data_IF_989505783700
#
_entry.id   IF_989505783700
#
_cell.length_a   1.000
_cell.length_b   1.000
_cell.length_c   1.000
_cell.angle_alpha   90.00
_cell.angle_beta   90.00
_cell.angle_gamma   90.00
#
_symmetry.space_group_name_H-M   'P 1'
#
loop_
_entity.id
_entity.type
_entity.pdbx_description
1 polymer ?
#
# COMPACT_ATOMS: atom_id res chain seq x y z
N UNK A 1 18.71 -17.01 7.40
CA UNK A 1 18.11 -15.53 7.64
C UNK A 1 19.06 -14.79 8.20
N UNK A 2 18.74 -13.48 8.12
CA UNK A 2 19.55 -12.45 8.54
C UNK A 2 18.59 -11.93 10.43
N UNK A 3 19.54 -11.59 10.87
CA UNK A 3 19.04 -11.55 12.19
C UNK A 3 17.72 -10.61 12.62
N UNK A 4 17.20 -9.78 11.64
CA UNK A 4 16.11 -9.04 11.77
C UNK A 4 15.08 -10.05 11.11
N UNK A 5 15.14 -10.69 10.10
CA UNK A 5 14.51 -11.98 9.89
C UNK A 5 14.07 -13.24 11.14
N UNK A 6 15.04 -13.22 12.05
CA UNK A 6 14.98 -14.00 12.82
C UNK A 6 14.00 -13.21 13.92
N UNK A 7 14.41 -11.97 14.53
CA UNK A 7 13.51 -11.38 15.52
C UNK A 7 12.01 -11.19 14.44
N UNK A 8 11.65 -10.95 13.50
CA UNK A 8 10.16 -10.95 12.98
C UNK A 8 9.38 -12.21 13.40
N UNK A 9 10.27 -13.35 12.92
CA UNK A 9 9.65 -14.94 13.21
C UNK A 9 9.36 -15.43 14.32
N UNK A 10 10.35 -14.59 15.96
CA UNK A 10 10.40 -14.86 17.06
C UNK A 10 9.43 -14.06 17.36
N UNK A 11 8.66 -13.15 17.06
CA UNK A 11 7.89 -12.19 17.65
C UNK A 11 6.18 -13.03 16.82
N UNK A 12 6.34 -13.59 15.81
CA UNK A 12 5.01 -14.48 15.22
C UNK A 12 4.98 -15.71 16.15
N UNK A 13 6.05 -16.18 16.52
CA UNK A 13 5.95 -17.38 17.07
C UNK A 13 5.70 -17.10 18.73
N UNK A 14 5.92 -15.87 19.43
CA UNK A 14 5.78 -15.88 20.53
C UNK A 14 4.33 -15.64 20.76
N UNK A 15 3.57 -14.41 19.66
CA UNK A 15 2.18 -13.96 19.68
C UNK A 15 1.25 -15.58 19.75
N UNK A 16 1.69 -16.47 18.41
CA UNK A 16 1.07 -18.07 18.68
C UNK A 16 1.27 -18.53 19.68
N UNK A 17 1.99 -18.45 20.72
CA UNK A 17 2.17 -19.12 21.98
C UNK A 17 1.29 -18.48 23.37
N UNK A 18 1.12 -17.28 22.91
CA UNK A 18 0.27 -16.41 23.85
C UNK A 18 1.07 -15.55 24.56
N UNK A 19 2.53 -15.68 24.39
CA UNK A 19 3.49 -14.99 25.35
C UNK A 19 3.29 -12.92 24.05
N UNK A 20 2.13 -12.88 24.22
CA UNK A 20 2.21 -11.12 23.61
C UNK A 20 3.13 -10.42 24.28
N UNK A 21 3.53 -10.55 25.92
CA UNK A 21 4.76 -9.27 26.18
C UNK A 21 6.01 -9.14 24.91
N UNK A 22 6.23 -10.53 24.75
CA UNK A 22 7.51 -10.98 24.01
C UNK A 22 7.82 -10.95 22.67
N UNK A 23 6.42 -11.15 21.93
CA UNK A 23 5.84 -10.58 20.87
C UNK A 23 5.76 -9.38 20.44
N UNK A 24 6.01 -8.17 21.61
CA UNK A 24 5.48 -6.90 21.39
C UNK A 24 6.69 -6.05 20.96
N UNK A 25 7.65 -6.61 22.76
CA UNK A 25 9.26 -6.52 22.40
C UNK A 25 9.71 -6.69 21.17
N UNK A 26 9.68 -7.71 20.07
CA UNK A 26 10.33 -8.16 19.16
C UNK A 26 9.87 -7.19 18.08
N UNK A 27 8.53 -6.73 18.02
CA UNK A 27 7.93 -6.26 17.04
C UNK A 27 8.17 -4.73 16.67
N UNK A 28 8.30 -4.15 18.15
CA UNK A 28 8.92 -2.58 18.59
C UNK A 28 10.48 -2.75 17.66
N UNK A 29 11.35 -3.84 18.37
CA UNK A 29 12.57 -3.93 17.97
C UNK A 29 13.03 -3.59 16.66
N UNK A 30 11.92 -5.06 15.64
CA UNK A 30 12.18 -4.63 14.13
C UNK A 30 11.67 -3.61 13.70
N UNK A 31 10.60 -3.05 14.30
CA UNK A 31 10.28 -2.01 13.79
C UNK A 31 11.37 -0.93 13.78
N UNK A 32 11.88 -0.44 14.52
CA UNK A 32 12.74 0.37 15.14
C UNK A 32 14.45 0.17 14.24
N UNK A 33 14.68 -1.24 14.90
CA UNK A 33 16.01 -1.07 14.33
C UNK A 33 16.40 -2.19 13.08
N UNK A 34 14.98 -2.89 12.35
CA UNK A 34 15.63 -3.76 11.02
C UNK A 34 16.39 -2.90 10.21
N UNK A 35 16.04 -2.13 9.63
CA UNK A 35 16.46 -1.08 8.73
C UNK A 35 18.19 -0.74 8.90
N UNK A 36 18.45 -0.83 9.93
CA UNK A 36 20.17 -0.48 10.44
C UNK A 36 21.45 -1.84 10.29
N UNK A 37 20.20 -2.75 10.50
CA UNK A 37 20.98 -3.93 10.11
C UNK A 37 20.92 -4.60 8.18
N UNK A 38 19.40 -4.23 8.12
CA UNK A 38 19.50 -4.90 6.75
C UNK A 38 18.44 -3.76 6.36
N UNK A 39 18.97 -2.88 5.17
CA UNK A 39 18.29 -1.82 4.50
C UNK A 39 17.01 -2.37 3.56
N UNK A 40 17.13 -3.60 3.01
CA UNK A 40 16.33 -4.26 2.33
C UNK A 40 15.01 -4.77 2.82
N UNK A 41 14.96 -4.61 3.92
CA UNK A 41 13.69 -5.44 4.93
C UNK A 41 12.70 -3.89 4.66
N UNK A 42 12.81 -2.70 4.24
CA UNK A 42 12.19 -1.32 4.24
C UNK A 42 10.83 -2.04 3.79
N UNK A 43 10.42 -2.39 2.93
CA UNK A 43 9.04 -3.07 2.25
C UNK A 43 8.37 -4.03 2.99
N UNK A 44 9.18 -5.14 4.00
CA UNK A 44 8.69 -5.79 4.55
C UNK A 44 7.75 -5.15 5.97
N UNK A 45 8.93 -4.13 6.44
CA UNK A 45 8.44 -3.55 7.91
C UNK A 45 7.44 -2.71 7.98
N UNK A 46 6.93 -2.18 6.88
CA UNK A 46 5.70 -1.44 6.34
C UNK A 46 4.91 -1.88 6.01
N UNK A 47 4.64 -3.82 5.42
CA UNK A 47 3.99 -4.38 5.17
C UNK A 47 3.44 -5.18 6.41
N UNK A 48 4.14 -7.02 5.97
CA UNK A 48 3.67 -7.53 6.38
C UNK A 48 4.34 -7.69 8.02
N UNK A 49 5.33 -7.20 8.35
CA UNK A 49 5.10 -7.17 9.62
C UNK A 49 4.27 -6.29 10.57
N UNK A 50 4.21 -5.02 10.09
CA UNK A 50 2.58 -4.38 10.52
C UNK A 50 1.38 -5.21 10.62
N UNK A 51 1.08 -5.91 9.60
CA UNK A 51 0.12 -7.12 9.65
C UNK A 51 -0.25 -7.73 11.09
N UNK A 52 1.54 -8.74 10.79
CA UNK A 52 1.86 -8.96 12.10
C UNK A 52 1.64 -8.70 12.87
N UNK A 53 1.99 -7.20 13.68
CA UNK A 53 1.41 -6.37 14.54
C UNK A 53 0.28 -6.25 14.84
N UNK A 54 -0.68 -6.04 13.90
CA UNK A 54 -1.76 -5.80 14.14
C UNK A 54 -3.02 -7.48 14.39
N UNK A 55 -2.37 -8.75 14.05
CA UNK A 55 -2.79 -9.83 14.40
C UNK A 55 -2.39 -9.87 16.38
N UNK A 56 -1.31 -9.00 16.21
CA UNK A 56 -0.82 -9.33 17.65
C UNK A 56 -1.84 -8.33 18.73
N UNK A 57 -2.29 -7.24 18.32
CA UNK A 57 -2.85 -5.67 18.72
C UNK A 57 -4.43 -6.24 18.99
N UNK A 58 -5.22 -7.22 18.24
CA UNK A 58 -6.39 -7.72 18.18
C UNK A 58 -6.45 -8.88 19.54
N UNK A 59 -5.23 -9.50 19.83
CA UNK A 59 -5.40 -10.02 20.85
C UNK A 59 -4.57 -9.74 22.55
N UNK A 60 -4.10 -8.47 22.01
CA UNK A 60 -3.02 -7.70 23.07
C UNK A 60 -3.15 -6.27 22.88
N UNK A 61 -4.36 -5.54 23.53
CA UNK A 61 -4.39 -4.63 23.30
C UNK A 61 -3.31 -3.45 23.30
N UNK A 62 -2.98 -4.01 24.75
CA UNK A 62 -1.24 -2.95 25.02
C UNK A 62 0.28 -2.89 23.35
N UNK A 63 -0.39 -3.79 22.32
CA UNK A 63 0.01 -3.83 21.10
C UNK A 63 -0.24 -2.74 20.40
N UNK A 64 -1.22 -2.88 19.89
CA UNK A 64 -2.19 -1.55 19.34
C UNK A 64 -2.11 0.26 20.23
N UNK A 65 -1.67 0.42 21.47
CA UNK A 65 -1.42 1.21 22.37
C UNK A 65 0.13 1.67 21.97
N UNK A 66 1.04 0.91 21.94
CA UNK A 66 2.56 0.71 21.43
C UNK A 66 2.75 1.56 19.91
N UNK A 67 1.78 0.87 18.59
CA UNK A 67 2.05 1.13 18.02
C UNK A 67 1.46 2.26 17.68
N UNK A 68 0.41 2.94 17.79
CA UNK A 68 -0.46 4.30 18.47
C UNK A 68 0.67 5.42 18.94
N UNK A 69 1.15 4.76 19.84
CA UNK A 69 1.98 5.69 21.01
C UNK A 69 3.36 5.95 19.70
N UNK A 70 3.61 5.19 18.54
CA UNK A 70 5.29 5.46 17.48
C UNK A 70 4.69 6.46 16.73
N UNK A 71 3.21 5.96 16.08
CA UNK A 71 2.36 6.94 15.32
C UNK A 71 2.69 8.55 15.59
N UNK A 72 2.02 8.72 17.13
CA UNK A 72 1.84 9.98 17.75
C UNK A 72 3.37 10.75 17.55
N UNK A 73 4.37 10.05 18.29
CA UNK A 73 5.54 10.87 18.04
C UNK A 73 6.16 10.48 16.87
N UNK A 74 6.29 10.31 16.23
CA UNK A 74 7.24 10.52 14.80
C UNK A 74 5.75 11.58 13.76
N UNK A 75 4.63 11.41 14.43
CA UNK A 75 4.07 12.69 13.64
C UNK A 75 4.08 14.14 14.48
N UNK A 76 4.75 13.91 16.03
CA UNK A 76 5.22 15.13 16.49
C UNK A 76 6.56 15.39 15.68
N UNK A 77 7.33 14.53 15.86
CA UNK A 77 8.41 14.81 15.11
C UNK A 77 8.32 15.52 13.98
N UNK A 78 7.72 14.79 13.13
CA UNK A 78 7.03 15.19 11.38
C UNK A 78 7.07 16.83 11.48
N UNK A 79 6.13 17.15 12.65
CA UNK A 79 5.53 18.86 13.11
C UNK A 79 6.61 20.23 13.22
N UNK A 80 7.54 19.21 13.88
CA UNK A 80 8.51 19.47 14.94
C UNK A 80 9.96 19.97 14.19
N UNK A 81 10.18 19.82 13.23
CA UNK A 81 11.55 20.03 12.38
C UNK A 81 12.00 18.84 12.00
N UNK A 82 11.61 17.47 11.99
CA UNK A 82 12.41 16.27 11.55
C UNK A 82 12.00 15.96 10.33
N UNK A 83 11.58 16.66 9.16
CA UNK A 83 10.91 16.64 8.52
C UNK A 83 11.17 15.49 7.10
N UNK A 84 10.83 14.23 7.27
CA UNK A 84 11.77 13.65 5.95
C UNK A 84 10.39 12.92 5.23
N UNK A 85 10.25 12.21 3.71
CA UNK A 85 9.49 11.77 3.23
C UNK A 85 9.51 10.53 3.45
N UNK A 86 10.57 9.99 4.18
CA UNK A 86 10.56 8.62 5.11
C UNK A 86 9.93 8.61 6.07
N UNK A 87 9.67 9.86 7.07
CA UNK A 87 9.25 9.66 8.41
C UNK A 87 7.29 9.95 7.75
N UNK A 88 7.13 10.19 7.01
CA UNK A 88 5.71 10.60 6.46
C UNK A 88 5.15 8.97 6.05
N UNK A 89 6.05 8.49 5.30
CA UNK A 89 5.95 7.19 5.06
C UNK A 89 5.29 6.56 5.44
N UNK A 90 6.56 6.31 6.97
CA UNK A 90 6.17 5.65 8.05
C UNK A 90 4.82 5.59 9.13
N UNK A 91 4.65 7.32 8.92
CA UNK A 91 3.09 7.41 9.71
C UNK A 91 1.94 7.06 9.05
N UNK A 92 1.88 7.05 7.51
CA UNK A 92 0.72 6.90 6.61
C UNK A 92 0.69 5.25 6.82
N UNK A 93 1.83 4.36 6.04
CA UNK A 93 1.71 2.61 6.82
C UNK A 93 1.54 2.03 8.00
N UNK A 94 1.89 2.90 9.27
CA UNK A 94 1.00 2.58 10.96
C UNK A 94 -0.42 2.93 10.70
N UNK A 95 -0.75 4.64 10.27
CA UNK A 95 -2.33 4.99 10.18
C UNK A 95 -2.77 3.80 9.11
N UNK A 96 -2.31 3.09 8.09
CA UNK A 96 -3.46 2.23 7.45
C UNK A 96 -3.29 0.99 7.93
N UNK A 97 -2.57 0.76 8.82
CA UNK A 97 -2.67 -0.94 9.13
C UNK A 97 -3.34 -0.71 10.54
N UNK A 98 -3.46 0.81 11.16
CA UNK A 98 -4.36 0.83 12.31
C UNK A 98 -5.52 0.87 11.62
N UNK A 99 -6.33 1.65 10.04
CA UNK A 99 -7.31 1.92 9.64
C UNK A 99 -7.80 2.95 10.52
N UNK A 100 -6.77 4.02 10.39
CA UNK A 100 -7.01 5.60 10.44
C UNK A 100 -6.88 6.04 9.66
N UNK A 101 -7.08 6.11 9.00
CA UNK A 101 -6.98 7.32 7.38
C UNK A 101 -7.19 8.51 7.20
N UNK A 102 -8.29 9.06 8.76
CA UNK A 102 -8.53 10.40 8.73
C UNK A 102 -7.26 10.88 9.24
N UNK A 103 -6.37 10.04 9.95
CA UNK A 103 -5.02 10.59 10.54
C UNK A 103 -4.05 10.96 9.97
N UNK A 104 -3.93 10.36 8.60
CA UNK A 104 -2.92 10.45 7.39
C UNK A 104 -3.27 11.87 6.83
N UNK A 105 -4.66 12.24 6.27
CA UNK A 105 -5.60 13.39 6.00
C UNK A 105 -5.24 14.40 6.77
N UNK A 106 -5.70 14.56 8.08
CA UNK A 106 -5.00 15.45 9.19
C UNK A 106 -3.54 16.26 9.12
N UNK A 107 -2.79 15.04 9.26
CA UNK A 107 -1.29 15.67 8.94
C UNK A 107 -0.73 16.07 7.83
N UNK A 108 -1.65 15.70 6.82
CA UNK A 108 -1.52 16.07 5.29
C UNK A 108 -2.16 17.40 4.89
N UNK A 109 -2.81 18.23 5.68
CA UNK A 109 -3.94 18.90 5.26
C UNK A 109 -2.72 20.19 6.18
N UNK A 110 -2.27 19.66 7.09
CA UNK A 110 -1.26 20.41 8.20
C UNK A 110 0.05 20.61 7.75
N UNK A 111 0.65 20.02 6.68
CA UNK A 111 1.86 19.66 5.95
C UNK A 111 1.74 20.79 4.72
N UNK A 112 0.68 20.45 3.85
CA UNK A 112 0.26 21.11 3.01
C UNK A 112 0.31 22.86 3.31
N UNK A 113 -0.24 23.25 4.49
CA UNK A 113 0.01 24.65 4.96
C UNK A 113 1.17 25.07 5.39
N UNK A 114 1.99 23.93 6.44
CA UNK A 114 2.98 24.51 7.27
C UNK A 114 4.56 24.35 5.68
N UNK A 115 4.04 23.06 5.30
CA UNK A 115 5.44 23.09 4.34
C UNK A 115 5.14 22.09 2.83
N UNK A 116 4.65 23.01 1.95
CA UNK A 116 4.24 22.79 0.76
C UNK A 116 5.10 21.72 0.17
N UNK A 117 6.63 22.22 -0.03
CA UNK A 117 7.50 21.78 -0.76
C UNK A 117 7.66 20.07 -0.62
N UNK A 118 7.77 20.28 0.63
CA UNK A 118 7.44 18.36 1.00
C UNK A 118 6.38 17.36 0.97
N UNK A 119 5.08 18.01 1.43
CA UNK A 119 3.86 17.69 0.64
C UNK A 119 3.33 17.30 -0.43
N UNK A 120 3.93 18.03 -1.39
CA UNK A 120 4.12 17.89 -2.56
C UNK A 120 5.10 16.21 -3.17
N UNK A 121 6.42 16.20 -2.10
CA UNK A 121 7.10 15.16 -2.53
C UNK A 121 6.68 13.77 -1.66
N UNK A 122 5.61 14.19 -0.71
CA UNK A 122 4.87 12.92 -0.41
C UNK A 122 3.43 12.38 -0.72
N UNK A 123 2.95 13.63 -1.60
CA UNK A 123 1.57 13.48 -1.74
C UNK A 123 1.07 11.75 -2.62
N UNK A 124 1.70 11.36 -3.24
CA UNK A 124 1.96 9.73 -3.61
C UNK A 124 1.26 8.89 -2.47
N UNK A 125 1.41 9.23 -1.01
CA UNK A 125 1.32 8.17 -0.08
C UNK A 125 0.49 8.99 1.01
N UNK A 126 -0.40 10.23 0.82
CA UNK A 126 -1.89 10.98 1.06
C UNK A 126 -2.36 10.27 0.74
N UNK A 127 -2.29 10.61 -0.78
CA UNK A 127 -3.33 10.78 -1.89
C UNK A 127 -4.53 9.44 -1.46
N UNK A 128 -4.75 8.16 -1.65
CA UNK A 128 -5.32 7.27 -0.91
C UNK A 128 -6.17 8.03 0.89
N UNK A 129 -5.40 8.66 1.28
CA UNK A 129 -6.48 8.92 2.78
C UNK A 129 -7.26 10.11 2.56
N UNK A 130 -6.78 11.32 1.80
CA UNK A 130 -7.12 12.16 1.11
C UNK A 130 -8.64 11.81 -0.16
N UNK A 131 -8.27 10.92 -0.42
CA UNK A 131 -9.61 10.37 -1.30
C UNK A 131 -10.59 9.67 -0.40
N UNK A 132 -9.96 8.87 0.81
CA UNK A 132 -10.86 7.91 1.56
C UNK A 132 -11.78 8.79 2.53
N UNK A 133 -11.52 10.31 2.55
CA UNK A 133 -11.75 11.85 3.61
C UNK A 133 -12.43 12.24 2.52
N UNK A 134 -12.73 11.93 1.59
CA UNK A 134 -13.23 12.84 0.52
C UNK A 134 -12.89 13.87 0.26
N UNK A 135 -11.73 14.55 0.55
CA UNK A 135 -11.14 15.78 0.18
C UNK A 135 -10.49 15.62 -0.81
N UNK A 136 -11.67 15.72 -2.46
CA UNK A 136 -11.70 15.60 -3.56
C UNK A 136 -10.28 16.55 -4.35
N UNK A 137 -10.68 18.15 -3.97
CA UNK A 137 -10.08 19.54 -3.96
C UNK A 137 -8.71 19.32 -3.75
N UNK A 138 -7.90 18.40 -2.27
CA UNK A 138 -6.89 18.27 -2.25
C UNK A 138 -6.19 17.15 -2.97
N UNK A 139 -6.85 16.23 -2.98
CA UNK A 139 -5.97 14.99 -3.65
C UNK A 139 -6.22 15.67 -5.11
N UNK A 140 -7.13 16.11 -5.76
CA UNK A 140 -6.75 16.72 -7.05
C UNK A 140 -5.84 17.37 -7.58
N UNK A 141 -5.61 18.35 -6.42
CA UNK A 141 -4.46 19.27 -6.63
C UNK A 141 -3.00 19.07 -6.50
N UNK A 142 -2.96 17.44 -5.74
CA UNK A 142 -1.50 17.03 -5.74
C UNK A 142 -1.51 15.66 -6.48
N UNK A 143 -2.86 15.22 -7.46
CA UNK A 143 -2.44 14.21 -8.25
C UNK A 143 -1.41 14.18 -9.61
N UNK A 144 -1.26 15.85 -9.85
CA UNK A 144 -0.83 15.69 -10.95
C UNK A 144 -1.38 15.59 -12.32
N UNK A 145 -0.82 15.08 -13.31
CA UNK A 145 -1.74 14.91 -14.64
C UNK A 145 -1.84 13.08 -14.45
N UNK A 146 -3.22 13.23 -14.40
CA UNK A 146 -3.60 12.22 -14.57
C UNK A 146 -3.29 11.04 -15.81
N UNK A 147 -3.03 11.40 -16.91
CA UNK A 147 -2.91 10.25 -18.09
C UNK A 147 -1.01 10.11 -17.73
N UNK A 148 -0.53 11.00 -17.57
CA UNK A 148 1.29 10.33 -17.20
C UNK A 148 1.30 9.44 -16.11
N UNK A 149 0.35 10.17 -15.04
CA UNK A 149 0.12 9.03 -13.47
C UNK A 149 0.02 7.43 -14.23
N UNK A 150 -1.07 7.58 -15.08
CA UNK A 150 -1.10 6.55 -16.03
C UNK A 150 -0.62 5.70 -16.45
N UNK A 151 0.08 6.39 -17.29
CA UNK A 151 1.22 6.19 -18.70
C UNK A 151 2.08 5.04 -17.42
N UNK A 152 2.89 5.97 -16.28
CA UNK A 152 4.29 5.40 -15.37
C UNK A 152 3.31 3.97 -14.72
N UNK A 153 2.34 4.34 -14.60
CA UNK A 153 1.89 2.72 -13.98
C UNK A 153 1.63 1.63 -14.87
N UNK A 154 1.14 2.04 -16.26
CA UNK A 154 1.00 0.52 -16.87
C UNK A 154 2.48 0.38 -17.57
N UNK A 155 3.53 1.13 -17.69
CA UNK A 155 4.51 1.15 -17.85
C UNK A 155 5.50 0.20 -16.92
N UNK A 156 5.18 0.30 -15.66
CA UNK A 156 5.77 -0.70 -14.51
C UNK A 156 4.91 -1.87 -14.67
N UNK A 157 3.79 -2.34 -14.69
CA UNK A 157 3.14 -3.15 -15.18
C UNK A 157 3.26 -4.09 -16.25
N UNK A 158 3.68 -3.43 -17.46
CA UNK A 158 4.37 -3.86 -18.29
C UNK A 158 5.47 -4.83 -18.17
N UNK A 159 6.27 -3.80 -17.53
CA UNK A 159 7.88 -4.06 -17.38
C UNK A 159 8.40 -5.29 -16.44
N UNK A 160 7.17 -5.18 -15.36
CA UNK A 160 7.14 -6.60 -14.79
C UNK A 160 6.94 -7.69 -14.61
N UNK A 161 5.85 -7.90 -16.05
CA UNK A 161 5.52 -9.18 -16.87
C UNK A 161 6.12 -9.52 -17.70
N UNK A 162 6.64 -8.78 -18.38
CA UNK A 162 7.62 -9.01 -19.35
C UNK A 162 8.90 -9.75 -18.51
N UNK A 163 9.54 -9.16 -17.70
CA UNK A 163 10.74 -9.95 -16.94
C UNK A 163 9.73 -11.28 -16.27
N UNK A 164 8.83 -11.40 -15.91
CA UNK A 164 8.29 -12.97 -15.47
C UNK A 164 7.81 -13.66 -16.56
N UNK A 165 7.96 -12.94 -17.92
CA UNK A 165 8.01 -14.38 -19.33
C UNK A 165 9.71 -14.69 -19.55
N UNK A 166 10.35 -14.11 -19.74
CA UNK A 166 11.74 -14.08 -19.53
C UNK A 166 12.39 -15.13 -18.78
N UNK A 167 12.07 -14.65 -17.40
CA UNK A 167 12.27 -15.79 -16.20
C UNK A 167 11.71 -17.26 -16.41
N UNK A 168 10.54 -17.45 -17.22
CA UNK A 168 10.19 -18.65 -16.93
C UNK A 168 9.25 -19.05 -15.42
N UNK A 169 9.37 -18.23 -14.56
CA UNK A 169 8.92 -18.53 -13.12
C UNK A 169 7.19 -18.86 -12.85
N UNK A 170 7.30 -19.96 -12.47
CA UNK A 170 6.06 -20.61 -12.63
C UNK A 170 5.37 -20.33 -10.89
N UNK A 171 6.31 -19.45 -9.83
CA UNK A 171 5.88 -19.31 -9.10
C UNK A 171 5.52 -17.56 -8.65
N UNK A 172 5.52 -16.80 -10.08
CA UNK A 172 5.59 -15.57 -9.63
C UNK A 172 3.73 -15.24 -10.19
N UNK A 173 2.72 -16.24 -9.95
CA UNK A 173 1.19 -15.84 -10.36
C UNK A 173 0.73 -14.95 -9.19
N UNK A 174 1.06 -14.97 -8.04
CA UNK A 174 0.73 -14.15 -6.46
C UNK A 174 1.40 -12.90 -7.14
N UNK A 175 2.20 -13.02 -7.57
CA UNK A 175 3.17 -12.03 -7.42
C UNK A 175 2.52 -10.97 -8.74
N UNK A 176 2.67 -11.15 -9.68
CA UNK A 176 1.83 -10.82 -10.58
C UNK A 176 0.09 -10.22 -10.28
N UNK A 177 -0.21 -11.10 -9.74
CA UNK A 177 -1.95 -10.57 -9.33
C UNK A 177 -1.69 -9.51 -8.21
N UNK A 178 -0.76 -9.32 -6.82
CA UNK A 178 -0.47 -8.29 -6.36
C UNK A 178 -0.03 -7.04 -7.53
N UNK A 179 0.16 -6.61 -8.15
CA UNK A 179 0.72 -5.79 -8.88
C UNK A 179 -0.51 -5.77 -9.79
N UNK A 180 -1.27 -6.68 -10.87
CA UNK A 180 -2.91 -6.12 -10.83
C UNK A 180 -3.25 -5.55 -10.19
N UNK A 181 -3.92 -5.83 -9.01
CA UNK A 181 -5.02 -5.37 -7.97
C UNK A 181 -4.12 -3.88 -7.56
N UNK A 182 -2.69 -3.65 -7.31
CA UNK A 182 -2.22 -2.49 -6.98
C UNK A 182 -2.42 -1.17 -8.58
N UNK A 183 -2.23 -1.65 -9.48
CA UNK A 183 -2.72 -0.98 -10.79
C UNK A 183 -4.06 -0.30 -10.64
N UNK A 184 -4.46 -1.48 -10.86
CA UNK A 184 -6.44 -1.43 -10.69
C UNK A 184 -6.41 0.12 -9.73
N UNK A 185 -6.48 -0.81 -8.82
CA UNK A 185 -6.37 0.40 -7.29
C UNK A 185 -5.74 1.68 -7.63
N UNK A 186 -4.89 1.65 -7.94
CA UNK A 186 -4.37 3.33 -8.46
C UNK A 186 -5.21 3.88 -9.47
N UNK A 187 -5.51 3.32 -10.25
CA UNK A 187 -6.43 3.61 -11.59
C UNK A 187 -7.74 4.32 -11.36
N UNK A 188 -8.31 3.55 -10.50
CA UNK A 188 -9.62 4.07 -9.70
C UNK A 188 -9.41 4.60 -8.59
N UNK A 189 -8.48 5.47 -8.39
CA UNK A 189 -8.71 6.31 -7.12
C UNK A 189 -8.46 7.80 -8.14
N UNK A 190 -7.09 7.71 -9.50
CA UNK A 190 -7.57 8.50 -10.28
C UNK A 190 -8.59 8.62 -10.48
N UNK A 191 -9.19 8.02 -11.54
CA UNK A 191 -10.43 7.86 -11.90
C UNK A 191 -11.79 8.57 -10.57
N UNK A 192 -11.73 8.40 -9.74
CA UNK A 192 -13.08 8.83 -8.42
C UNK A 192 -12.08 10.08 -7.72
N UNK A 193 -11.04 10.31 -8.10
CA UNK A 193 -10.65 12.23 -7.82
C UNK A 193 -11.22 13.21 -9.13
N UNK A 194 -10.89 12.21 -10.69
CA UNK A 194 -11.68 13.39 -11.65
C UNK A 194 -13.12 13.13 -11.62
N UNK A 195 -13.70 12.24 -11.81
CA UNK A 195 -15.02 12.47 -11.29
C UNK A 195 -15.77 13.18 -10.48
N UNK A 196 -14.88 13.00 -9.09
CA UNK A 196 -15.65 13.70 -8.42
C UNK A 196 -14.86 15.76 -8.12
N UNK A 197 -14.67 16.14 -9.09
CA UNK A 197 -14.15 17.33 -9.49
C UNK A 197 -14.58 17.61 -10.93
N UNK A 198 -16.20 17.29 -11.61
CA UNK A 198 -16.51 17.44 -12.46
C UNK A 198 -15.45 17.00 -13.98
N UNK A 199 -14.95 16.18 -14.01
CA UNK A 199 -13.71 16.10 -15.22
C UNK A 199 -14.03 14.61 -16.01
N UNK A 200 -15.29 14.69 -16.26
CA UNK A 200 -15.88 13.29 -16.44
C UNK A 200 -15.12 13.09 -17.72
N UNK A 201 -14.80 13.74 -18.97
CA UNK A 201 -14.24 13.81 -20.14
C UNK A 201 -12.79 13.35 -19.93
N UNK A 202 -12.27 13.43 -18.53
CA UNK A 202 -10.67 13.11 -18.49
C UNK A 202 -10.68 12.09 -17.90
N UNK A 203 -11.53 12.13 -16.86
CA UNK A 203 -11.56 10.14 -16.07
C UNK A 203 -12.00 9.24 -16.94
N UNK A 204 -13.04 9.93 -18.86
CA UNK A 204 -13.24 8.48 -19.23
C UNK A 204 -11.61 8.25 -20.29
N UNK A 205 -10.75 9.04 -20.47
CA UNK A 205 -9.61 9.36 -21.19
C UNK A 205 -8.26 8.19 -20.68
N UNK A 206 -8.93 8.94 -19.30
CA UNK A 206 -7.48 8.06 -18.52
C UNK A 206 -8.28 6.79 -18.38
N UNK A 207 -9.34 6.39 -18.22
CA UNK A 207 -9.82 4.75 -17.97
C UNK A 207 -9.58 4.41 -19.56
N UNK A 208 -9.74 4.63 -20.15
CA UNK A 208 -9.50 4.39 -21.85
C UNK A 208 -7.80 3.75 -21.93
N UNK A 209 -7.22 5.11 -21.70
CA UNK A 209 -5.68 5.01 -21.43
C UNK A 209 -4.80 3.51 -20.72
N UNK A 210 -5.64 3.79 -19.60
CA UNK A 210 -5.22 2.56 -18.65
C UNK A 210 -5.27 0.95 -19.43
N UNK A 211 -6.51 1.02 -20.01
CA UNK A 211 -6.71 -0.56 -20.97
C UNK A 211 -5.76 -0.62 -22.34
N UNK A 212 -5.98 0.65 -22.68
CA UNK A 212 -4.67 0.20 -24.31
C UNK A 212 -3.35 0.27 -23.94
N UNK A 213 -2.64 1.21 -22.85
CA UNK A 213 -1.31 1.03 -22.98
C UNK A 213 -0.76 -0.55 -22.32
N UNK A 214 -1.56 -1.27 -21.80
CA UNK A 214 -1.25 -2.36 -21.54
C UNK A 214 -0.34 -3.51 -22.39
N UNK A 215 0.65 -3.96 -22.97
CA UNK A 215 0.72 -4.93 -23.77
C UNK A 215 0.43 -6.17 -24.05
N UNK A 216 -0.23 -6.85 -22.88
CA UNK A 216 -0.41 -8.22 -22.86
C UNK A 216 -2.14 -7.99 -23.11
N UNK A 217 -3.05 -8.70 -23.91
CA UNK A 217 -4.21 -9.21 -23.51
C UNK A 217 -4.44 -9.55 -21.90
N UNK A 218 -3.98 -10.65 -22.21
CA UNK A 218 -4.46 -11.26 -20.32
C UNK A 218 -4.40 -10.08 -19.65
N UNK A 219 -3.39 -9.48 -19.48
CA UNK A 219 -3.58 -8.28 -18.99
C UNK A 219 -4.65 -7.11 -18.70
N UNK A 220 -4.89 -6.87 -19.78
CA UNK A 220 -5.66 -5.71 -20.05
C UNK A 220 -7.07 -6.61 -19.76
N UNK A 221 -7.50 -7.86 -19.89
CA UNK A 221 -8.42 -8.36 -19.68
C UNK A 221 -9.02 -8.91 -18.09
N UNK A 222 -7.60 -8.97 -17.08
CA UNK A 222 -7.74 -8.74 -16.00
C UNK A 222 -7.51 -7.73 -15.46
N UNK A 223 -7.57 -6.68 -15.95
CA UNK A 223 -7.30 -5.19 -15.18
C UNK A 223 -8.96 -4.89 -15.68
N UNK A 224 -9.57 -5.18 -16.74
CA UNK A 224 -11.02 -5.02 -17.25
C UNK A 224 -11.87 -5.28 -15.90
N UNK A 225 -11.63 -6.35 -15.68
CA UNK A 225 -12.47 -7.49 -14.98
C UNK A 225 -12.64 -6.67 -14.04
N UNK A 226 -11.54 -6.26 -13.01
CA UNK A 226 -10.97 -5.82 -11.89
C UNK A 226 -11.77 -4.41 -12.12
N UNK A 227 -11.92 -3.58 -13.16
CA UNK A 227 -12.54 -2.06 -13.46
C UNK A 227 -14.40 -2.90 -12.96
N UNK A 228 -14.49 -3.30 -13.67
CA UNK A 228 -15.89 -4.11 -13.89
C UNK A 228 -16.51 -4.32 -12.62
N UNK A 229 -15.87 -4.91 -12.06
CA UNK A 229 -15.99 -6.23 -10.50
C UNK A 229 -15.01 -6.32 -9.91
N UNK A 230 -14.62 -5.41 -8.87
CA UNK A 230 -13.91 -5.35 -7.62
C UNK A 230 -13.62 -6.66 -6.78
N UNK A 231 -12.41 -7.40 -7.46
CA UNK A 231 -12.06 -8.39 -6.67
C UNK A 231 -12.72 -9.67 -7.60
N UNK A 232 -12.98 -9.45 -8.84
CA UNK A 232 -13.25 -10.45 -9.70
C UNK A 232 -12.25 -11.98 -9.87
N UNK A 233 -11.06 -11.02 -10.32
CA UNK A 233 -10.00 -11.88 -10.40
C UNK A 233 -9.24 -12.79 -9.19
N UNK A 234 -9.65 -12.38 -8.21
CA UNK A 234 -9.71 -13.29 -7.26
C UNK A 234 -10.51 -14.48 -6.92
N UNK A 235 -12.09 -14.01 -6.94
CA UNK A 235 -12.98 -14.83 -7.19
C UNK A 235 -13.21 -15.86 -8.20
N UNK A 236 -12.57 -15.54 -9.45
CA UNK A 236 -12.27 -16.56 -10.61
C UNK A 236 -10.86 -17.09 -9.94
N UNK A 237 -9.45 -16.85 -9.77
CA UNK A 237 -8.90 -17.87 -8.94
C UNK A 237 -9.40 -18.56 -8.43
N UNK A 238 -9.93 -18.59 -7.21
CA UNK A 238 -10.30 -18.94 -6.10
C UNK A 238 -11.25 -20.36 -6.90
N UNK A 239 -11.92 -19.74 -7.50
CA UNK A 239 -12.97 -21.04 -8.20
C UNK A 239 -12.33 -21.81 -9.21
N UNK A 240 -11.38 -21.60 -9.68
CA UNK A 240 -10.08 -22.27 -10.60
C UNK A 240 -9.62 -22.93 -9.85
N UNK A 241 -9.16 -23.35 -8.57
CA UNK A 241 -8.80 -24.02 -7.51
C UNK A 241 -9.24 -24.50 -7.10
N UNK A 242 -10.61 -24.31 -6.94
CA UNK A 242 -11.48 -25.25 -6.16
C UNK A 242 -11.77 -26.91 -6.99
N UNK A 243 -11.96 -26.40 -8.99
CA UNK A 243 -12.25 -26.84 -9.56
C UNK A 243 -11.78 -27.82 -9.91
N UNK A 244 -10.10 -27.75 -9.82
CA UNK A 244 -8.76 -28.69 -9.97
C UNK A 244 -9.00 -29.34 -8.61
N UNK A 245 -9.12 -28.96 -7.69
CA UNK A 245 -9.19 -29.91 -6.08
C UNK A 245 -10.19 -30.83 -6.41
N UNK A 246 -11.85 -30.94 -7.07
CA UNK A 246 -12.56 -31.71 -7.31
C UNK A 246 -12.48 -33.11 -8.35
N UNK A 247 -10.87 -33.04 -8.87
CA UNK A 247 -10.64 -33.81 -10.35
C UNK A 247 -9.74 -35.07 -9.53
N UNK A 248 -9.26 -35.60 -8.71
CA UNK A 248 -8.56 -36.05 -7.45
C UNK A 248 -9.26 -36.53 -6.43
#
# INVERSE_FOLDING_TARGET
>A
MGQAHDVLERARTARLEGRYEDALRDHLWFHENALAVEPGLAGVRLSFALRDWIYLAEQFPLARRALQGLRDRDTARMLDGGQTRELFRDIVAINSALGEERATHDLFVRMDIQMPELARQCADFALPALVAAEDFTLARRYLGDPAKRVQALAANLNAYTAELVKTAGTSSAPALLSFVLNYTKEVRLVVEVLRRQDEEDVAERVSRAALDELKSDALRDAVEREFETPGATIQAMVAHARANVTEH
#
